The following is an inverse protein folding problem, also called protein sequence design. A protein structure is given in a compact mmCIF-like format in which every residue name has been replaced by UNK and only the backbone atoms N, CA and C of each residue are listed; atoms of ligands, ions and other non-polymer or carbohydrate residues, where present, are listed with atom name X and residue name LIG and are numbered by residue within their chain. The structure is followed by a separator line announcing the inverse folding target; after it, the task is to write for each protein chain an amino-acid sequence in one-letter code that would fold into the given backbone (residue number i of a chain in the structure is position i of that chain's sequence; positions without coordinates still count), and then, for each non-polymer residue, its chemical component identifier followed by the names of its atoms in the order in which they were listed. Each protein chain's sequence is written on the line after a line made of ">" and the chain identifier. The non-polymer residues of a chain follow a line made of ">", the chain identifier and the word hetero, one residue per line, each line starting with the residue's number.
data_IF_843814831945
#
_entry.id   IF_843814831945
#
_cell.length_a   1.000
_cell.length_b   1.000
_cell.length_c   1.000
_cell.angle_alpha   90.00
_cell.angle_beta   90.00
_cell.angle_gamma   90.00
#
_symmetry.space_group_name_H-M   'P 1'
#
loop_
_entity.id
_entity.type
_entity.pdbx_description
1 polymer ?
#
# COMPACT_ATOMS: atom_id res chain seq x y z
N UNK A 1 -24.45 -30.59 19.44
CA UNK A 1 -23.97 -30.19 20.37
C UNK A 1 -22.75 -29.41 19.46
N UNK A 2 -21.66 -30.76 20.04
CA UNK A 2 -20.42 -30.37 19.45
C UNK A 2 -20.20 -30.00 18.30
N UNK A 3 -20.68 -30.38 16.94
CA UNK A 3 -19.96 -29.99 15.09
C UNK A 3 -20.63 -28.47 15.41
N UNK A 4 -21.41 -28.20 16.09
CA UNK A 4 -21.61 -26.56 16.64
C UNK A 4 -20.26 -25.45 16.78
N UNK A 5 -20.34 -26.06 17.98
CA UNK A 5 -18.85 -25.42 18.89
C UNK A 5 -17.66 -25.69 18.49
N UNK A 6 -17.79 -26.67 17.05
CA UNK A 6 -16.55 -26.87 16.54
C UNK A 6 -16.59 -25.99 15.19
N UNK A 7 -17.22 -25.83 14.71
CA UNK A 7 -17.65 -24.75 13.91
C UNK A 7 -17.71 -23.26 13.94
N UNK A 8 -17.96 -22.83 15.26
CA UNK A 8 -18.14 -21.37 15.66
C UNK A 8 -16.28 -21.27 15.89
N UNK A 9 -15.79 -22.10 16.91
CA UNK A 9 -14.01 -22.48 16.94
C UNK A 9 -13.05 -22.17 15.21
N UNK A 10 -13.49 -22.73 14.54
CA UNK A 10 -12.92 -22.61 12.99
C UNK A 10 -13.23 -21.57 12.55
N UNK A 11 -14.27 -20.82 12.41
CA UNK A 11 -14.73 -19.41 12.12
C UNK A 11 -14.21 -18.35 12.63
N UNK A 12 -13.87 -18.62 13.89
CA UNK A 12 -13.26 -17.51 14.76
C UNK A 12 -11.48 -17.89 14.54
N UNK A 13 -10.91 -19.31 14.29
CA UNK A 13 -9.92 -19.20 13.76
C UNK A 13 -9.31 -18.67 12.55
N UNK A 14 -10.46 -18.99 11.80
CA UNK A 14 -10.48 -18.63 9.99
C UNK A 14 -9.99 -16.64 10.18
N UNK A 15 -11.15 -16.02 10.74
CA UNK A 15 -11.21 -14.74 11.07
C UNK A 15 -9.95 -14.18 11.79
N UNK A 16 -9.39 -15.20 12.49
CA UNK A 16 -7.87 -14.20 13.21
C UNK A 16 -6.94 -14.35 12.11
N UNK A 17 -6.90 -15.40 11.26
CA UNK A 17 -5.64 -15.76 9.94
C UNK A 17 -6.26 -14.71 8.65
N UNK A 18 -7.26 -14.28 8.93
CA UNK A 18 -7.71 -13.40 7.54
C UNK A 18 -7.56 -12.08 8.02
N UNK A 19 -7.58 -11.18 8.68
CA UNK A 19 -7.41 -9.72 8.79
C UNK A 19 -5.66 -9.62 8.70
N UNK A 20 -4.83 -10.06 9.56
CA UNK A 20 -3.40 -10.23 9.15
C UNK A 20 -2.98 -10.33 7.56
N UNK A 21 -3.93 -11.39 7.26
CA UNK A 21 -3.53 -12.09 5.74
C UNK A 21 -4.06 -10.42 4.32
N UNK A 22 -5.28 -9.96 5.14
CA UNK A 22 -5.50 -8.84 4.06
C UNK A 22 -4.74 -7.73 4.63
N UNK A 23 -4.18 -6.82 5.86
CA UNK A 23 -3.59 -5.84 6.14
C UNK A 23 -2.03 -6.39 5.22
N UNK A 24 -1.45 -7.37 5.48
CA UNK A 24 -0.08 -7.70 4.57
C UNK A 24 -0.22 -8.28 3.22
N UNK A 25 -1.63 -8.12 2.78
CA UNK A 25 -1.51 -8.07 1.19
C UNK A 25 -0.73 -10.09 1.38
N UNK A 26 -0.87 -10.91 1.68
CA UNK A 26 -0.32 -11.66 1.72
C UNK A 26 -0.06 -12.89 0.88
N UNK A 27 0.05 -13.76 0.37
CA UNK A 27 0.47 -14.73 -1.15
C UNK A 27 -0.39 -15.47 -0.43
N UNK A 28 -1.02 -16.73 -1.15
CA UNK A 28 -1.83 -17.41 -0.45
C UNK A 28 -0.57 -18.45 -0.17
N UNK A 29 0.19 -18.99 -1.16
CA UNK A 29 1.50 -19.80 -0.73
C UNK A 29 2.64 -19.08 -1.60
N UNK A 30 3.58 -19.47 -0.87
CA UNK A 30 5.22 -19.01 -1.86
C UNK A 30 5.55 -20.07 -2.93
N UNK A 31 4.68 -21.08 -2.57
CA UNK A 31 4.87 -21.92 -4.22
C UNK A 31 4.03 -22.27 -5.22
N UNK A 32 2.84 -20.93 -5.05
CA UNK A 32 1.87 -21.34 -5.97
C UNK A 32 2.36 -20.44 -6.94
N UNK A 33 1.67 -21.24 -8.37
CA UNK A 33 2.44 -20.89 -10.21
C UNK A 33 1.26 -19.07 -10.32
N UNK A 34 0.33 -18.95 -9.70
CA UNK A 34 -0.43 -17.81 -9.86
C UNK A 34 0.78 -16.43 -8.80
N UNK A 35 1.07 -15.68 -9.19
CA UNK A 35 2.10 -14.52 -8.29
C UNK A 35 0.90 -13.75 -7.06
N UNK A 36 -0.11 -13.51 -7.77
CA UNK A 36 -1.23 -12.86 -7.07
C UNK A 36 -2.69 -13.28 -6.53
N UNK A 37 -1.93 -14.57 -5.84
CA UNK A 37 -3.14 -15.00 -5.26
C UNK A 37 -2.94 -14.69 -3.96
N UNK A 38 -3.93 -14.07 -3.05
CA UNK A 38 -4.30 -13.92 -1.76
C UNK A 38 -4.41 -15.05 -1.52
N UNK A 39 -3.73 -15.03 0.42
CA UNK A 39 -4.20 -16.25 1.57
C UNK A 39 -6.07 -15.59 2.00
N UNK A 40 -5.71 -14.04 1.89
CA UNK A 40 -7.36 -13.92 2.56
C UNK A 40 -8.52 -14.02 1.33
N UNK A 41 -8.60 -14.20 0.16
CA UNK A 41 -9.14 -14.47 -0.89
C UNK A 41 -9.88 -16.18 -0.48
N UNK A 42 -8.64 -16.83 -0.63
CA UNK A 42 -8.59 -18.44 -0.25
C UNK A 42 -9.72 -18.37 0.97
N UNK A 43 -9.60 -17.74 2.03
CA UNK A 43 -9.96 -18.21 3.29
C UNK A 43 -11.52 -17.57 3.20
N UNK A 44 -11.88 -16.21 2.57
CA UNK A 44 -13.01 -15.81 2.41
C UNK A 44 -13.89 -16.31 1.32
N UNK A 45 -13.24 -17.50 0.53
CA UNK A 45 -14.00 -18.11 -0.72
C UNK A 45 -14.54 -19.36 0.36
N UNK A 46 -13.74 -20.01 1.36
CA UNK A 46 -14.15 -20.69 2.59
C UNK A 46 -15.80 -20.26 3.56
N UNK A 47 -14.96 -18.97 4.17
CA UNK A 47 -15.91 -18.55 5.39
C UNK A 47 -16.46 -17.00 4.87
N UNK A 48 -17.36 -17.01 3.46
CA UNK A 48 -17.57 -15.44 2.40
C UNK A 48 -18.26 -14.97 3.84
N UNK A 49 -19.21 -15.32 4.59
CA UNK A 49 -19.54 -14.09 5.62
C UNK A 49 -18.56 -13.17 6.57
N UNK A 50 -17.15 -13.92 6.24
CA UNK A 50 -16.20 -13.45 7.12
C UNK A 50 -15.99 -11.63 6.19
N UNK A 51 -16.51 -11.58 5.30
CA UNK A 51 -16.11 -10.14 4.51
C UNK A 51 -16.14 -8.78 5.16
N UNK A 52 -17.36 -9.28 5.75
CA UNK A 52 -17.86 -7.80 6.47
C UNK A 52 -18.21 -7.21 7.75
N UNK A 53 -17.14 -8.71 8.87
CA UNK A 53 -17.41 -8.49 10.02
C UNK A 53 -15.96 -7.36 10.40
N UNK A 54 -16.37 -6.62 11.38
CA UNK A 54 -15.16 -5.99 11.77
C UNK A 54 -14.56 -6.62 13.00
N UNK A 55 -13.52 -5.92 13.22
CA UNK A 55 -12.39 -6.20 13.83
C UNK A 55 -11.43 -4.75 13.97
N UNK A 56 -10.54 -4.65 15.02
CA UNK A 56 -9.10 -4.59 15.03
C UNK A 56 -8.44 -5.23 14.61
N UNK A 57 -7.55 -4.66 13.55
CA UNK A 57 -6.34 -5.10 13.12
C UNK A 57 -4.91 -3.65 13.20
N UNK A 58 -3.46 -4.30 13.16
CA UNK A 58 -2.86 -3.86 13.25
C UNK A 58 -1.80 -4.02 11.88
N UNK A 59 -1.78 -3.38 11.00
CA UNK A 59 -0.36 -3.33 10.05
C UNK A 59 0.94 -3.58 10.12
N UNK A 60 1.23 -3.85 8.88
CA UNK A 60 3.01 -3.84 8.93
C UNK A 60 3.56 -2.63 9.86
N UNK A 61 3.22 -0.98 9.54
CA UNK A 61 3.35 -0.10 9.66
C UNK A 61 3.52 0.50 11.68
N UNK A 62 2.23 -0.56 11.87
CA UNK A 62 1.73 0.03 13.45
C UNK A 62 0.18 0.63 13.32
N UNK A 63 0.15 0.77 12.70
CA UNK A 63 -1.24 1.70 12.18
C UNK A 63 -2.95 0.89 13.18
N UNK A 64 -3.40 0.88 13.50
CA UNK A 64 -4.39 0.00 14.42
C UNK A 64 -5.65 0.82 13.47
N UNK A 65 -6.56 -0.16 12.91
CA UNK A 65 -7.48 0.11 12.01
C UNK A 65 -8.66 -0.79 12.75
N UNK A 66 -9.77 -0.36 12.52
CA UNK A 66 -11.00 -0.95 12.84
C UNK A 66 -11.93 -0.91 11.58
N UNK A 67 -12.25 -1.95 11.07
CA UNK A 67 -12.56 -2.43 9.63
C UNK A 67 -12.97 -3.75 9.69
N UNK A 68 -13.53 -4.22 8.40
CA UNK A 68 -13.96 -4.90 8.39
C UNK A 68 -12.98 -5.82 6.91
N UNK A 69 -13.13 -6.89 6.55
CA UNK A 69 -12.16 -7.39 5.74
C UNK A 69 -12.29 -6.41 4.20
N UNK A 70 -13.10 -6.15 3.68
CA UNK A 70 -14.08 -5.45 2.85
C UNK A 70 -13.60 -4.19 2.97
N UNK A 71 -13.70 -3.60 3.72
CA UNK A 71 -13.02 -2.27 4.39
C UNK A 71 -11.63 -2.46 4.14
N UNK A 72 -10.60 -3.19 4.95
CA UNK A 72 -9.58 -2.85 5.02
C UNK A 72 -8.83 -3.36 3.15
N UNK A 73 -9.38 -4.01 2.44
CA UNK A 73 -9.14 -4.04 0.74
C UNK A 73 -9.59 -2.62 0.12
N UNK A 74 -10.70 -1.78 0.37
CA UNK A 74 -11.20 -0.14 -0.06
C UNK A 74 -9.46 0.79 0.96
N UNK A 75 -9.25 0.83 1.77
CA UNK A 75 -8.75 1.29 2.85
C UNK A 75 -7.12 1.22 2.22
N UNK A 76 -6.77 0.19 1.88
CA UNK A 76 -5.74 -0.26 1.54
C UNK A 76 -5.45 0.03 -0.03
N UNK A 77 -6.50 0.46 -0.66
CA UNK A 77 -6.75 0.88 -2.35
C UNK A 77 -6.01 -1.44 -3.21
N UNK A 78 -6.43 -1.55 -2.29
CA UNK A 78 -6.31 -3.32 -3.13
C UNK A 78 -7.41 -3.90 -4.19
N UNK A 79 -7.39 -3.11 -5.22
CA UNK A 79 -8.44 -3.22 -6.19
C UNK A 79 -8.44 -4.45 -6.98
N UNK A 80 -7.23 -5.03 -7.17
CA UNK A 80 -6.94 -6.54 -7.05
C UNK A 80 -7.79 -7.80 -6.27
N UNK A 81 -7.66 -7.29 -4.88
CA UNK A 81 -8.67 -7.97 -4.17
C UNK A 81 -9.60 -7.74 -4.42
N UNK A 82 -10.14 -6.27 -4.27
CA UNK A 82 -11.43 -6.08 -4.53
C UNK A 82 -12.54 -6.77 -6.02
N UNK A 83 -11.98 -6.60 -6.88
CA UNK A 83 -12.10 -7.52 -7.77
C UNK A 83 -12.54 -9.15 -7.88
N UNK A 84 -11.67 -9.74 -7.66
CA UNK A 84 -11.86 -11.37 -6.95
C UNK A 84 -12.87 -11.45 -5.47
N UNK A 85 -13.10 -10.08 -4.80
CA UNK A 85 -14.48 -10.37 -3.84
C UNK A 85 -15.48 -9.89 -4.42
N UNK A 86 -15.32 -9.04 -5.28
CA UNK A 86 -16.72 -8.85 -6.04
C UNK A 86 -16.95 -9.82 -7.12
N UNK A 87 -16.47 -10.56 -7.63
CA UNK A 87 -16.61 -12.12 -8.97
C UNK A 87 -16.92 -12.90 -8.44
N UNK A 88 -15.97 -13.31 -6.87
CA UNK A 88 -16.10 -14.55 -6.25
C UNK A 88 -16.81 -14.97 -4.84
N UNK A 89 -16.90 -13.88 -4.23
CA UNK A 89 -17.01 -14.03 -2.72
C UNK A 89 -18.41 -13.28 -2.66
N UNK A 90 -18.83 -11.75 -3.34
CA UNK A 90 -20.47 -11.02 -2.61
C UNK A 90 -21.42 -11.68 -2.99
N UNK A 91 -21.06 -12.49 -4.57
CA UNK A 91 -22.21 -13.41 -4.71
C UNK A 91 -23.11 -14.52 -4.18
N UNK A 92 -21.99 -15.11 -3.41
CA UNK A 92 -22.12 -15.64 -1.99
C UNK A 92 -23.14 -15.77 -0.93
N UNK A 93 -23.00 -14.30 -0.53
CA UNK A 93 -23.39 -13.61 0.58
C UNK A 93 -24.84 -13.01 0.65
N UNK A 94 -25.33 -13.22 1.19
CA UNK A 94 -27.13 -12.91 1.07
C UNK A 94 -27.06 -11.85 1.24
N UNK A 95 -27.57 -10.21 0.17
CA UNK A 95 -27.64 -9.29 0.55
C UNK A 95 -26.63 -8.63 0.39
N UNK A 96 -25.40 -9.16 0.04
CA UNK A 96 -24.28 -9.00 -0.45
C UNK A 96 -23.57 -7.79 -1.20
N UNK A 97 -24.42 -7.20 -2.27
CA UNK A 97 -23.74 -5.93 -2.64
C UNK A 97 -24.23 -4.81 -2.23
N UNK A 98 -25.51 -5.17 -1.05
CA UNK A 98 -26.09 -3.89 -0.21
C UNK A 98 -25.36 -3.95 0.96
N UNK A 99 -24.69 -4.36 1.47
CA UNK A 99 -23.46 -4.64 2.19
C UNK A 99 -21.91 -4.32 1.55
N UNK A 100 -21.80 -4.62 0.84
CA UNK A 100 -20.81 -3.83 0.26
C UNK A 100 -20.66 -1.97 -0.27
N UNK A 101 -21.87 -1.49 -0.75
CA UNK A 101 -22.32 -0.30 -0.82
C UNK A 101 -22.05 0.16 0.45
N UNK A 102 -22.79 -0.37 1.50
CA UNK A 102 -22.86 0.46 2.69
C UNK A 102 -21.44 0.96 3.54
N UNK A 103 -20.62 -0.43 3.43
CA UNK A 103 -19.29 -0.25 3.88
C UNK A 103 -18.46 0.77 3.32
N UNK A 104 -18.70 0.74 1.66
CA UNK A 104 -18.34 1.65 0.88
C UNK A 104 -17.76 3.03 1.42
N UNK A 105 -19.43 3.30 1.72
CA UNK A 105 -19.91 4.68 2.20
C UNK A 105 -19.28 4.76 3.47
N UNK A 106 -19.60 3.95 4.36
CA UNK A 106 -18.85 3.86 5.49
C UNK A 106 -17.14 4.78 6.00
N UNK A 107 -16.53 3.55 4.54
CA UNK A 107 -14.78 3.92 4.46
C UNK A 107 -14.66 5.21 4.03
N UNK A 108 -15.33 5.51 2.56
CA UNK A 108 -15.40 6.67 1.94
C UNK A 108 -16.51 7.75 2.48
N UNK A 109 -16.55 8.30 3.35
CA UNK A 109 -17.98 8.82 3.56
C UNK A 109 -18.19 10.45 2.84
N UNK A 110 -17.12 10.91 2.43
CA UNK A 110 -16.70 12.14 1.61
C UNK A 110 -17.12 11.93 0.15
N UNK A 111 -17.10 10.37 -0.45
CA UNK A 111 -16.98 10.58 -1.83
C UNK A 111 -18.68 10.30 -1.97
N UNK A 112 -18.87 10.32 -3.52
CA UNK A 112 -20.12 10.39 -3.95
C UNK A 112 -20.55 8.82 -4.03
N UNK A 113 -22.04 8.40 -4.27
CA UNK A 113 -22.10 6.87 -4.48
C UNK A 113 -22.65 7.21 -5.95
N UNK A 114 -22.91 6.37 -6.76
CA UNK A 114 -21.77 5.56 -7.05
C UNK A 114 -20.55 6.31 -7.61
N UNK A 115 -19.61 6.19 -7.03
CA UNK A 115 -17.55 6.74 -7.53
C UNK A 115 -17.43 7.62 -8.97
N UNK A 116 -17.96 8.51 -9.27
CA UNK A 116 -17.12 9.13 -10.33
C UNK A 116 -16.36 8.30 -11.41
N UNK A 117 -16.51 8.36 -13.05
CA UNK A 117 -15.82 7.31 -13.68
C UNK A 117 -14.18 7.87 -13.12
N UNK A 118 -13.98 9.73 -13.51
CA UNK A 118 -12.87 10.38 -13.63
C UNK A 118 -12.46 10.74 -11.85
N UNK A 119 -12.91 10.28 -11.33
CA UNK A 119 -12.39 10.64 -9.73
C UNK A 119 -10.84 10.66 -9.63
N UNK A 120 -10.54 11.78 -9.11
CA UNK A 120 -8.88 11.34 -8.90
C UNK A 120 -9.25 10.59 -6.79
N UNK A 121 -7.87 10.49 -6.62
CA UNK A 121 -7.75 9.74 -5.03
C UNK A 121 -8.49 10.48 -4.31
N UNK A 122 -8.32 11.83 -4.62
CA UNK A 122 -8.79 12.81 -3.48
C UNK A 122 -9.98 13.19 -3.06
N UNK A 123 -10.68 12.08 -3.86
CA UNK A 123 -12.63 11.91 -3.90
C UNK A 123 -12.34 10.91 -2.70
N UNK A 124 -11.50 9.99 -2.31
CA UNK A 124 -11.29 8.99 -1.20
C UNK A 124 -10.84 9.54 0.20
N UNK A 125 -10.33 10.51 0.31
CA UNK A 125 -9.68 11.22 1.12
C UNK A 125 -11.08 11.78 2.62
N UNK A 126 -10.27 11.32 3.56
CA UNK A 126 -11.12 11.77 4.94
C UNK A 126 -10.41 13.23 5.41
N UNK A 127 -11.01 13.81 6.35
CA UNK A 127 -10.16 14.59 7.14
C UNK A 127 -8.76 14.45 7.61
N UNK A 128 -8.84 13.24 7.94
CA UNK A 128 -7.42 12.51 8.35
C UNK A 128 -6.05 12.60 7.37
N UNK A 129 -6.87 12.09 6.24
CA UNK A 129 -6.19 11.84 4.89
C UNK A 129 -5.51 13.25 4.29
N UNK A 130 -6.64 14.68 4.27
CA UNK A 130 -5.99 15.85 3.86
C UNK A 130 -5.43 16.69 4.84
N UNK A 131 -5.50 16.31 6.23
CA UNK A 131 -4.36 17.12 6.97
C UNK A 131 -3.41 16.20 6.86
N UNK A 132 -2.99 15.51 7.11
CA UNK A 132 -1.80 14.15 6.93
C UNK A 132 -1.37 15.17 5.59
N UNK A 133 -2.29 15.47 4.66
CA UNK A 133 -1.42 15.54 2.75
C UNK A 133 -0.53 17.12 3.02
N UNK A 134 -2.12 17.52 3.58
CA UNK A 134 -1.38 19.03 3.52
C UNK A 134 -0.14 19.00 5.26
N UNK A 135 0.10 18.87 6.15
CA UNK A 135 1.49 18.29 6.93
C UNK A 135 2.56 18.20 6.45
N UNK A 136 2.39 17.32 5.28
CA UNK A 136 3.85 16.74 4.56
C UNK A 136 3.71 17.49 3.52
N UNK A 137 2.96 18.39 2.72
CA UNK A 137 3.47 19.37 1.69
C UNK A 137 3.73 20.87 2.58
N UNK A 138 3.48 21.17 3.72
CA UNK A 138 4.49 21.77 4.29
C UNK A 138 5.62 21.49 4.81
N UNK A 139 5.99 20.39 5.39
CA UNK A 139 7.10 19.79 6.03
C UNK A 139 8.13 19.77 4.79
N UNK A 140 7.45 19.25 3.68
CA UNK A 140 8.64 19.41 2.17
C UNK A 140 9.04 20.78 1.68
N UNK A 141 8.24 21.26 1.97
CA UNK A 141 9.45 22.73 1.91
C UNK A 141 10.01 23.37 2.92
N UNK A 142 9.98 22.97 4.21
CA UNK A 142 11.19 22.77 4.72
C UNK A 142 12.39 22.33 4.76
N UNK A 143 12.21 21.18 3.95
CA UNK A 143 12.96 19.97 3.67
C UNK A 143 13.31 20.47 2.44
N UNK A 144 12.81 20.89 1.55
CA UNK A 144 13.71 21.69 0.59
C UNK A 144 14.88 22.60 0.89
N UNK A 145 14.47 23.86 1.38
CA UNK A 145 14.93 24.81 2.29
C UNK A 145 16.39 24.45 2.86
N UNK A 146 16.27 23.35 3.39
CA UNK A 146 17.14 23.08 4.79
C UNK A 146 18.24 22.13 3.80
N UNK A 147 17.91 21.13 2.68
CA UNK A 147 18.71 20.43 1.62
C UNK A 147 19.42 21.31 0.97
N UNK A 148 19.00 22.11 0.25
CA UNK A 148 19.61 23.22 -0.34
C UNK A 148 20.88 23.52 0.02
N UNK A 149 20.51 24.35 1.66
CA UNK A 149 21.29 24.93 2.29
C UNK A 149 22.53 23.87 3.01
N UNK A 150 22.15 22.38 2.72
CA UNK A 150 23.17 21.42 3.67
C UNK A 150 23.91 20.72 2.27
N UNK A 151 25.40 21.12 1.97
CA UNK A 151 26.03 20.28 1.16
C UNK A 151 25.57 19.02 0.59
N UNK A 152 25.12 18.22 1.89
CA UNK A 152 25.34 16.63 2.18
C UNK A 152 26.76 16.34 1.51
N UNK A 153 27.08 14.81 2.38
CA UNK A 153 28.25 14.67 1.99
C UNK A 153 28.35 13.02 2.18
N UNK A 154 28.66 12.34 0.76
CA UNK A 154 28.62 11.00 0.76
C UNK A 154 26.56 10.37 1.27
N UNK A 155 25.73 10.92 0.38
CA UNK A 155 24.49 11.05 0.85
C UNK A 155 23.81 11.07 2.29
N UNK A 156 24.73 11.71 2.93
CA UNK A 156 24.42 12.04 4.23
C UNK A 156 23.93 13.64 4.82
N UNK A 157 23.64 13.95 5.21
CA UNK A 157 22.95 15.37 5.65
C UNK A 157 24.49 15.87 6.66
N UNK A 158 25.37 17.22 6.59
CA UNK A 158 25.89 17.26 6.92
C UNK A 158 25.71 18.35 8.91
N UNK A 159 24.25 19.27 7.96
CA UNK A 159 23.64 20.10 9.30
C UNK A 159 22.34 19.33 10.22
N UNK A 160 22.56 19.59 11.39
CA UNK A 160 21.99 18.59 11.95
C UNK A 160 19.96 19.66 12.23
N UNK A 161 19.89 20.42 11.19
CA UNK A 161 18.65 21.07 11.05
C UNK A 161 17.87 20.27 10.04
N UNK A 162 18.77 19.60 9.03
CA UNK A 162 18.32 18.75 8.10
C UNK A 162 17.82 17.97 8.35
N UNK A 163 18.54 17.22 9.03
CA UNK A 163 18.24 15.73 9.57
C UNK A 163 16.70 15.45 10.90
N UNK A 164 17.00 16.96 11.79
CA UNK A 164 15.42 17.34 12.43
C UNK A 164 14.42 17.34 11.55
N UNK A 165 15.03 18.22 10.38
CA UNK A 165 13.47 18.56 9.44
C UNK A 165 12.79 17.15 8.30
N UNK A 166 13.91 16.13 8.42
CA UNK A 166 13.27 14.77 7.98
C UNK A 166 12.85 13.94 8.63
N UNK A 167 13.39 14.25 10.25
CA UNK A 167 12.62 13.34 11.45
C UNK A 167 10.88 13.89 11.22
N UNK A 168 10.83 15.24 11.56
CA UNK A 168 9.72 15.65 11.78
C UNK A 168 8.97 15.13 10.60
N UNK A 169 8.87 14.95 9.39
CA UNK A 169 8.59 14.45 8.27
C UNK A 169 8.25 12.95 8.79
N UNK A 170 8.76 12.20 9.46
CA UNK A 170 8.80 10.56 9.95
C UNK A 170 7.55 10.95 11.24
N UNK A 171 7.99 11.71 11.77
CA UNK A 171 6.79 11.50 12.93
C UNK A 171 5.41 12.54 12.39
N UNK A 172 5.03 12.83 11.34
CA UNK A 172 3.80 12.56 10.39
C UNK A 172 3.32 11.26 10.19
N UNK A 173 4.18 10.54 9.28
CA UNK A 173 4.00 8.86 9.28
C UNK A 173 3.53 8.34 10.61
N UNK A 174 4.19 8.54 11.16
CA UNK A 174 4.27 7.77 12.59
C UNK A 174 2.76 7.64 13.64
N UNK A 175 2.17 5.94 13.21
CA UNK A 175 1.10 6.03 13.65
C UNK A 175 1.02 6.42 15.49
N UNK A 176 -0.11 7.39 15.62
CA UNK A 176 -0.12 8.14 17.26
C UNK A 176 -0.85 7.32 18.16
N UNK A 177 -0.46 6.99 19.15
CA UNK A 177 -0.22 5.76 20.24
C UNK A 177 -2.29 5.64 20.55
N UNK A 178 -3.09 6.67 20.26
CA UNK A 178 -4.20 6.32 20.68
C UNK A 178 -5.12 6.28 19.49
N UNK A 179 -4.62 6.77 18.00
CA UNK A 179 -5.81 6.53 16.66
C UNK A 179 -6.11 5.37 16.17
N UNK A 180 -6.98 5.45 15.90
CA UNK A 180 -7.78 3.97 15.56
C UNK A 180 -8.18 4.48 14.05
N UNK A 181 -7.28 4.16 13.04
CA UNK A 181 -7.88 4.54 11.39
C UNK A 181 -10.02 3.39 11.46
N UNK A 182 -10.91 4.44 11.03
CA UNK A 182 -12.24 3.99 10.61
C UNK A 182 -12.47 4.20 9.35
N UNK A 183 -11.98 5.12 8.70
CA UNK A 183 -12.66 5.59 7.84
C UNK A 183 -11.47 6.29 6.78
N UNK A 184 -11.48 6.49 5.12
CA UNK A 184 -10.29 7.33 4.49
C UNK A 184 -9.12 5.88 3.65
N UNK A 185 -8.66 6.40 3.38
CA UNK A 185 -7.08 5.50 2.96
C UNK A 185 -6.35 5.50 3.97
N UNK A 186 -6.08 4.25 3.98
CA UNK A 186 -4.99 3.85 5.13
C UNK A 186 -3.58 4.71 4.91
N UNK A 187 -3.59 4.75 4.02
CA UNK A 187 -1.61 6.07 3.30
C UNK A 187 -2.13 6.25 2.05
N UNK A 188 -2.44 7.63 2.02
CA UNK A 188 -2.86 8.06 0.87
C UNK A 188 -1.65 7.82 -0.52
N UNK A 189 -1.80 7.40 -1.52
CA UNK A 189 -0.61 7.48 -2.33
C UNK A 189 -0.70 8.94 -3.33
N UNK A 190 -1.14 9.85 -3.27
CA UNK A 190 -1.07 10.71 -3.27
C UNK A 190 0.27 11.69 -2.33
N UNK A 191 0.65 11.06 -1.14
CA UNK A 191 1.74 11.50 -0.62
C UNK A 191 2.83 11.13 -1.16
N UNK A 192 3.06 9.72 -2.07
CA UNK A 192 4.11 9.79 -2.41
C UNK A 192 4.27 10.46 -3.39
N UNK A 193 2.92 11.02 -4.53
CA UNK A 193 3.02 12.18 -5.68
C UNK A 193 3.92 13.15 -4.88
N UNK A 194 3.14 13.78 -4.03
CA UNK A 194 3.84 14.95 -3.41
C UNK A 194 5.25 14.92 -3.51
N UNK A 195 5.64 14.14 -2.55
CA UNK A 195 7.38 13.57 -2.52
C UNK A 195 8.32 13.22 -3.48
N UNK A 196 6.83 12.68 -4.60
CA UNK A 196 7.70 12.80 -5.97
C UNK A 196 7.93 14.11 -6.93
N UNK A 197 6.98 15.12 -6.82
CA UNK A 197 7.12 16.51 -7.42
C UNK A 197 8.55 17.03 -7.08
N UNK A 198 8.60 17.14 -5.56
CA UNK A 198 10.10 17.65 -5.01
C UNK A 198 11.20 16.97 -5.78
N UNK A 199 11.58 15.69 -5.75
CA UNK A 199 12.03 15.15 -6.39
C UNK A 199 12.21 15.31 -7.79
N UNK A 200 11.43 15.78 -8.92
CA UNK A 200 11.74 15.57 -9.73
C UNK A 200 12.16 17.24 -9.91
N UNK A 201 11.46 18.57 -9.38
CA UNK A 201 11.75 19.79 -9.75
C UNK A 201 13.04 20.17 -8.98
N UNK A 202 13.58 19.22 -7.87
CA UNK A 202 15.05 19.27 -7.36
C UNK A 202 15.73 18.42 -7.97
N UNK A 203 15.71 18.13 -9.33
CA UNK A 203 16.61 17.04 -10.00
C UNK A 203 17.52 17.83 -10.90
N UNK A 204 17.57 18.44 -11.46
CA UNK A 204 18.88 20.06 -11.61
C UNK A 204 19.46 20.85 -10.41
N UNK A 205 18.62 21.17 -9.40
CA UNK A 205 19.42 22.11 -8.22
C UNK A 205 19.95 21.62 -7.65
N UNK A 206 19.39 20.37 -6.85
CA UNK A 206 20.40 19.12 -5.89
C UNK A 206 21.64 18.56 -6.87
N UNK A 207 23.00 18.86 -5.82
CA UNK A 207 23.78 17.70 -5.97
C UNK A 207 23.19 15.85 -5.67
N UNK A 208 23.77 15.37 -6.38
CA UNK A 208 23.96 13.32 -6.31
C UNK A 208 24.22 13.61 -5.27
N UNK A 209 24.54 14.04 -4.48
CA UNK A 209 24.73 13.36 -2.78
C UNK A 209 23.10 14.39 -2.03
N UNK A 210 22.87 15.48 -2.28
CA UNK A 210 21.51 16.22 -1.70
C UNK A 210 20.54 15.23 -2.28
N UNK A 211 20.03 14.48 -3.69
CA UNK A 211 19.59 13.49 -4.12
C UNK A 211 19.58 12.28 -3.44
N UNK A 212 20.36 11.80 -3.29
CA UNK A 212 20.57 10.19 -2.65
C UNK A 212 19.74 10.69 -0.99
N UNK A 213 20.59 12.08 -0.23
CA UNK A 213 20.29 11.57 1.23
C UNK A 213 18.40 12.12 0.91
N UNK A 214 17.86 12.47 -0.06
CA UNK A 214 16.27 12.70 -0.21
C UNK A 214 15.86 11.70 -0.37
N UNK A 215 16.42 10.93 -1.67
CA UNK A 215 15.59 9.58 -1.84
C UNK A 215 15.80 8.51 -0.64
N UNK A 216 16.73 8.36 0.02
CA UNK A 216 17.07 7.62 1.42
C UNK A 216 15.68 7.67 2.59
N UNK A 217 16.02 9.13 2.86
CA UNK A 217 15.24 9.47 4.13
C UNK A 217 13.90 10.05 4.03
N UNK A 218 13.55 10.18 2.96
CA UNK A 218 12.25 11.12 2.40
C UNK A 218 11.29 9.74 1.87
N UNK A 219 11.93 9.86 0.71
CA UNK A 219 11.41 8.53 -0.44
C UNK A 219 11.15 6.86 0.39
N UNK A 220 12.22 6.91 0.83
CA UNK A 220 12.63 5.57 1.83
C UNK A 220 11.08 5.36 3.24
N UNK A 221 11.43 6.45 3.58
CA UNK A 221 10.54 6.65 4.87
C UNK A 221 8.60 6.74 4.57
N UNK A 222 8.80 7.21 3.46
CA UNK A 222 6.93 7.05 2.89
C UNK A 222 6.44 5.89 2.39
N UNK A 223 8.09 5.05 1.79
CA UNK A 223 7.76 3.75 1.21
C UNK A 223 7.72 2.97 2.86
N UNK A 224 8.24 2.87 3.33
CA UNK A 224 7.96 1.98 4.80
C UNK A 224 6.63 2.45 5.27
N UNK A 225 6.10 3.68 5.00
CA UNK A 225 4.58 3.97 5.23
C UNK A 225 3.73 3.75 4.64
N UNK A 226 3.98 2.92 3.47
CA UNK A 226 2.70 2.43 2.46
C UNK A 226 1.87 1.47 2.87
N UNK A 227 0.67 1.02 2.34
CA UNK A 227 -0.13 -0.02 2.31
C UNK A 227 1.00 -0.99 2.00
N UNK A 228 0.64 -2.52 2.57
CA UNK A 228 1.51 -4.17 2.08
C UNK A 228 1.05 -3.56 0.26
N UNK A 229 0.24 -3.54 -0.62
CA UNK A 229 -0.32 -3.99 -1.80
C UNK A 229 0.53 -2.33 -2.65
N UNK A 230 0.79 -1.65 -2.31
CA UNK A 230 1.35 -0.30 -2.57
C UNK A 230 3.10 -0.24 -2.37
N UNK A 231 3.21 -0.77 -1.63
CA UNK A 231 4.68 -1.25 -1.49
C UNK A 231 4.65 -2.36 -2.44
N UNK A 232 4.17 -3.77 -2.88
CA UNK A 232 4.29 -4.79 -3.70
C UNK A 232 4.33 -4.62 -5.15
N UNK A 233 3.51 -2.90 -5.45
CA UNK A 233 3.98 -2.19 -6.96
C UNK A 233 4.86 -1.36 -6.98
N UNK A 234 5.41 -0.48 -5.63
CA UNK A 234 6.29 -0.22 -6.06
C UNK A 234 7.93 -1.45 -6.15
N UNK A 235 7.98 -2.01 -5.24
CA UNK A 235 9.31 -3.13 -5.65
C UNK A 235 8.98 -3.73 -6.93
N UNK A 236 7.68 -4.22 -8.04
CA UNK A 236 7.66 -4.47 -9.00
C UNK A 236 7.89 -3.53 -10.26
N UNK A 237 8.45 -2.30 -9.76
CA UNK A 237 8.91 -0.98 -10.72
C UNK A 237 7.01 -0.63 -10.95
N UNK A 238 6.88 0.92 -10.78
CA UNK A 238 4.99 1.23 -11.57
C UNK A 238 5.29 1.21 -12.90
N UNK A 239 6.46 1.73 -13.75
CA UNK A 239 6.65 1.60 -15.32
C UNK A 239 6.41 0.16 -15.97
N UNK A 240 6.34 -1.20 -14.87
CA UNK A 240 6.28 -2.08 -15.38
C UNK A 240 5.19 -2.82 -14.47
N UNK A 241 4.09 -2.01 -13.92
CA UNK A 241 3.27 -2.81 -13.51
C UNK A 241 2.17 -3.02 -14.51
N UNK A 242 1.73 -4.52 -14.80
CA UNK A 242 0.72 -4.32 -15.25
C UNK A 242 -0.48 -4.39 -14.28
N UNK A 243 -1.61 -3.07 -14.74
CA UNK A 243 -2.52 -3.53 -13.85
C UNK A 243 -3.97 -4.38 -14.26
N UNK A 244 -3.95 -5.05 -15.16
CA UNK A 244 -4.78 -5.98 -15.06
C UNK A 244 -4.89 -7.19 -14.22
N UNK A 245 -3.04 -8.00 -13.87
CA UNK A 245 -2.66 -8.96 -13.08
C UNK A 245 -2.51 -8.30 -11.61
N UNK A 246 -2.03 -6.85 -11.66
CA UNK A 246 -1.91 -6.59 -10.21
C UNK A 246 -0.55 -7.08 -10.24
N UNK A 247 0.16 -6.49 -8.54
CA UNK A 247 1.48 -6.72 -7.89
C UNK A 247 1.70 -8.23 -7.35
N UNK A 248 3.04 -8.90 -7.42
CA UNK A 248 3.42 -10.11 -7.30
C UNK A 248 3.31 -10.52 -5.61
N UNK A 249 2.77 -10.59 -4.84
CA UNK A 249 1.78 -11.29 -3.48
C UNK A 249 2.83 -12.11 -3.00
N UNK A 250 3.88 -12.25 -3.80
CA UNK A 250 4.89 -13.21 -2.83
C UNK A 250 6.25 -12.01 -2.57
N UNK A 251 5.92 -10.86 -3.36
CA UNK A 251 7.02 -9.71 -3.33
C UNK A 251 6.91 -8.45 -2.50
N UNK A 252 7.12 -9.42 -0.82
CA UNK A 252 6.43 -8.27 0.34
C UNK A 252 7.88 -7.59 0.79
N UNK A 253 7.61 -6.12 0.42
CA UNK A 253 8.96 -5.25 1.54
C UNK A 253 8.09 -5.26 2.68
N UNK A 254 6.85 -5.80 3.03
CA UNK A 254 6.52 -6.01 3.94
C UNK A 254 5.71 -7.08 4.78
N UNK A 255 6.20 -8.34 3.96
CA UNK A 255 5.62 -9.52 4.45
C UNK A 255 6.57 -10.34 5.72
N UNK A 256 5.63 -9.86 6.75
CA UNK A 256 6.34 -10.36 7.83
C UNK A 256 5.87 -12.10 8.07
N UNK A 257 7.12 -12.87 7.81
CA UNK A 257 6.82 -14.38 7.80
C UNK A 257 6.59 -14.55 9.22
N UNK A 258 6.11 -15.43 9.93
CA UNK A 258 6.51 -15.96 11.13
C UNK A 258 7.20 -17.41 11.23
N UNK A 259 7.98 -17.80 10.10
CA UNK A 259 8.88 -18.59 10.15
C UNK A 259 10.13 -18.69 8.98
N UNK A 260 10.15 -17.22 8.92
CA UNK A 260 10.92 -16.63 7.62
C UNK A 260 10.70 -16.84 5.87
N UNK A 261 11.11 -15.97 5.23
CA UNK A 261 10.87 -16.11 3.83
C UNK A 261 11.90 -16.99 3.10
N UNK A 262 11.18 -18.05 2.40
CA UNK A 262 12.21 -18.86 1.71
C UNK A 262 13.21 -18.27 0.76
N UNK A 263 14.76 -18.50 1.16
CA UNK A 263 15.85 -17.93 0.71
C UNK A 263 15.50 -17.48 -0.72
N UNK A 264 14.62 -18.30 -1.84
CA UNK A 264 14.87 -18.36 -3.49
C UNK A 264 13.79 -17.30 -3.58
N UNK A 265 13.21 -17.12 -2.59
CA UNK A 265 11.83 -16.02 -2.73
C UNK A 265 11.92 -14.89 -1.77
N UNK A 266 13.18 -14.47 -0.89
CA UNK A 266 13.45 -13.59 -0.05
C UNK A 266 13.97 -12.45 -1.12
N UNK A 267 13.18 -11.06 -1.30
CA UNK A 267 14.29 -10.21 -1.59
C UNK A 267 15.80 -10.64 -0.99
N UNK A 268 16.82 -10.40 -2.13
CA UNK A 268 17.81 -11.00 -1.53
C UNK A 268 18.30 -10.02 -0.43
N UNK A 269 18.49 -11.15 0.48
CA UNK A 269 19.06 -11.19 2.26
C UNK A 269 17.83 -10.93 2.72
N UNK A 270 17.32 -11.88 3.84
CA UNK A 270 17.72 -11.95 4.84
C UNK A 270 17.33 -11.56 5.91
N UNK A 271 17.27 -9.95 5.63
CA UNK A 271 17.15 -9.00 7.18
C UNK A 271 16.36 -8.11 6.60
N UNK A 272 14.85 -7.89 7.29
CA UNK A 272 14.04 -6.60 7.40
C UNK A 272 15.59 -6.00 8.24
N UNK A 273 16.36 -5.15 7.27
CA UNK A 273 17.14 -4.25 8.26
C UNK A 273 18.33 -3.50 7.01
N UNK A 274 18.61 -3.85 5.68
CA UNK A 274 19.33 -3.52 5.12
C UNK A 274 19.15 -2.57 3.73
N UNK A 275 17.46 -3.45 3.03
CA UNK A 275 17.33 -2.47 2.00
C UNK A 275 16.45 -1.12 2.35
N UNK A 276 17.44 -0.43 2.14
CA UNK A 276 17.06 1.44 2.36
C UNK A 276 15.36 1.64 1.55
N UNK A 277 15.53 1.67 0.47
CA UNK A 277 14.53 1.52 0.01
C UNK A 277 13.89 0.78 -1.82
N UNK A 278 13.37 1.18 -2.22
CA UNK A 278 12.91 0.82 -3.61
C UNK A 278 12.74 1.92 -4.89
N UNK A 279 13.52 1.98 -5.61
CA UNK A 279 12.96 2.51 -7.01
C UNK A 279 11.88 2.63 -7.42
N UNK A 280 10.81 2.90 -7.13
CA UNK A 280 9.21 3.69 -7.20
C UNK A 280 9.28 2.85 -8.92
N UNK A 281 10.31 3.63 -9.60
CA UNK A 281 10.23 3.41 -11.13
C UNK A 281 10.09 1.83 -11.78
N UNK A 282 11.25 1.74 -11.28
CA UNK A 282 11.21 0.23 -12.12
C UNK A 282 11.77 -0.83 -11.18
N UNK A 283 12.10 -0.52 -9.57
CA UNK A 283 11.79 -1.86 -8.90
C UNK A 283 12.86 -2.09 -7.97
N UNK A 284 14.18 -1.28 -8.65
CA UNK A 284 15.21 -1.80 -8.08
C UNK A 284 15.97 -1.77 -6.62
N UNK A 285 16.06 -2.65 -6.38
CA UNK A 285 16.30 -2.32 -4.71
C UNK A 285 17.87 -1.73 -4.16
N UNK A 286 17.92 -0.68 -3.16
CA UNK A 286 18.87 -0.23 -2.80
C UNK A 286 19.20 -0.74 -1.67
N UNK A 287 20.61 -0.94 -1.80
CA UNK A 287 21.54 -1.27 -0.32
C UNK A 287 22.51 -0.54 0.29
N UNK A 288 22.92 0.10 1.16
CA UNK A 288 24.04 0.70 1.87
C UNK A 288 25.43 -0.35 0.91
N UNK A 289 26.18 0.75 0.06
CA UNK A 289 27.55 0.46 -0.29
C UNK A 289 28.41 -0.14 0.77
N UNK A 290 29.38 -0.64 0.26
CA UNK A 290 30.72 -1.01 0.72
C UNK A 290 31.77 0.64 0.98
N UNK A 291 30.96 1.40 -0.28
CA UNK A 291 31.81 2.66 -0.35
C UNK A 291 31.02 3.33 0.22
N UNK A 292 31.82 4.33 1.23
CA UNK A 292 30.66 5.80 1.72
C UNK A 292 29.80 6.03 0.97
N UNK A 293 29.13 6.42 1.21
CA UNK A 293 28.18 7.32 0.02
C UNK A 293 27.24 6.78 -0.97
N UNK A 294 27.65 5.73 -0.92
CA UNK A 294 27.34 4.89 -2.35
C UNK A 294 26.24 3.94 -2.08
N UNK A 295 25.68 3.49 -3.13
CA UNK A 295 24.33 2.62 -2.92
C UNK A 295 24.56 1.36 -4.00
N UNK A 296 24.19 0.13 -3.85
CA UNK A 296 24.13 -1.42 -4.33
C UNK A 296 22.86 -0.76 -4.49
N UNK A 297 22.68 -1.18 -5.96
CA UNK A 297 21.30 -1.58 -6.66
C UNK A 297 21.02 -3.15 -7.33
N UNK A 298 20.25 -3.59 -7.10
CA UNK A 298 19.82 -4.93 -7.47
C UNK A 298 18.77 -5.03 -8.36
N UNK A 299 18.61 -5.70 -9.52
CA UNK A 299 17.46 -6.24 -10.37
C UNK A 299 16.25 -6.83 -8.94
N UNK A 300 15.31 -7.33 -9.10
CA UNK A 300 14.42 -7.89 -8.84
C UNK A 300 15.00 -9.53 -8.94
N UNK A 301 16.03 -9.95 -9.44
CA UNK A 301 16.53 -11.07 -9.87
C UNK A 301 17.97 -11.24 -9.41
N UNK A 302 18.20 -10.43 -8.42
CA UNK A 302 19.58 -9.81 -7.67
C UNK A 302 20.44 -9.65 -8.74
N UNK A 303 20.75 -9.45 -9.69
CA UNK A 303 21.65 -8.73 -11.10
C UNK A 303 22.19 -7.57 -10.75
N UNK A 304 23.51 -7.38 -10.01
CA UNK A 304 23.60 -5.95 -9.82
C UNK A 304 23.14 -4.95 -11.23
N UNK A 305 22.29 -4.28 -10.83
CA UNK A 305 22.03 -2.71 -12.06
C UNK A 305 23.07 -2.86 -12.51
N UNK A 306 23.47 -2.54 -14.00
CA UNK A 306 24.83 -2.34 -14.67
C UNK A 306 24.25 -0.70 -15.61
N UNK A 307 23.66 -0.05 -14.10
CA UNK A 307 23.98 1.41 -14.60
C UNK A 307 25.04 1.72 -13.37
N UNK A 308 26.04 2.47 -13.59
CA UNK A 308 27.22 2.73 -13.06
C UNK A 308 26.85 4.21 -12.05
N UNK A 309 27.15 3.63 -11.14
CA UNK A 309 27.12 5.32 -10.25
C UNK A 309 26.40 5.83 -9.96
N UNK A 310 24.91 5.91 -10.44
CA UNK A 310 24.42 6.66 -10.08
C UNK A 310 23.24 6.95 -8.13
N UNK A 311 24.07 7.57 -7.52
CA UNK A 311 23.45 6.97 -6.37
C UNK A 311 21.93 7.61 -5.61
N UNK A 312 20.49 7.93 -6.89
CA UNK A 312 19.41 8.38 -6.72
C UNK A 312 18.66 7.97 -7.55
N UNK A 313 17.01 7.65 -7.14
CA UNK A 313 15.76 7.51 -7.52
C UNK A 313 15.77 7.93 -9.29
N UNK A 314 15.08 6.51 -9.51
CA UNK A 314 14.39 7.78 -11.06
C UNK A 314 13.02 7.76 -10.40
N UNK A 315 12.86 9.13 -9.87
CA UNK A 315 11.58 8.63 -9.34
C UNK A 315 10.76 9.58 -10.33
N UNK A 316 9.78 8.92 -11.08
CA UNK A 316 9.18 9.49 -12.00
C UNK A 316 7.47 9.56 -11.45
N UNK A 317 6.94 10.80 -10.82
CA UNK A 317 5.78 11.19 -10.71
C UNK A 317 4.60 10.90 -11.37
N UNK A 318 5.27 11.09 -12.96
CA UNK A 318 4.03 10.40 -13.61
C UNK A 318 3.26 9.00 -13.54
N UNK A 319 4.34 7.76 -13.29
CA UNK A 319 4.17 6.28 -12.81
C UNK A 319 3.38 6.55 -11.15
N UNK A 320 3.77 7.65 -10.26
CA UNK A 320 2.58 7.16 -9.25
C UNK A 320 1.46 7.94 -9.60
N UNK A 321 1.25 9.29 -11.03
CA UNK A 321 0.02 9.63 -10.99
C UNK A 321 -0.70 8.21 -12.21
N UNK A 322 -0.32 7.93 -12.80
CA UNK A 322 -1.22 6.72 -13.74
C UNK A 322 -1.31 5.88 -12.84
N UNK A 323 -0.86 4.89 -11.71
CA UNK A 323 -0.84 4.11 -10.24
C UNK A 323 -2.71 4.74 -9.98
N UNK A 324 -2.35 5.81 -8.91
CA UNK A 324 -3.72 6.71 -8.50
C UNK A 324 -4.82 6.72 -9.47
N UNK A 325 -4.60 6.86 -11.21
CA UNK A 325 -6.05 6.67 -11.81
C UNK A 325 -6.27 5.51 -12.08
N UNK A 326 -5.29 4.82 -12.93
CA UNK A 326 -5.64 3.34 -12.81
C UNK A 326 -6.53 2.56 -11.47
N UNK A 327 -6.22 2.86 -10.39
CA UNK A 327 -6.98 2.52 -8.96
C UNK A 327 -8.14 3.23 -8.71
N UNK A 328 -8.48 4.13 -8.92
CA UNK A 328 -9.89 4.96 -8.74
C UNK A 328 -10.50 4.75 -10.12
N UNK A 329 -10.06 4.83 -11.49
CA UNK A 329 -11.18 3.93 -12.64
C UNK A 329 -11.29 2.87 -11.81
N UNK A 330 -10.75 1.65 -11.67
CA UNK A 330 -11.36 0.01 -11.30
C UNK A 330 -12.22 0.53 -10.37
N UNK A 331 -11.59 0.84 -9.11
CA UNK A 331 -12.68 1.08 -7.73
C UNK A 331 -13.97 1.78 -8.54
N UNK A 332 -14.29 2.37 -9.17
CA UNK A 332 -15.32 3.33 -9.71
C UNK A 332 -16.34 2.19 -10.59
N UNK A 333 -15.05 1.46 -11.41
CA UNK A 333 -15.95 0.13 -12.51
C UNK A 333 -16.74 -0.71 -11.28
N UNK A 334 -16.12 -1.34 -10.41
CA UNK A 334 -16.65 -2.34 -9.63
C UNK A 334 -17.68 -1.73 -8.70
N UNK A 335 -17.07 -0.60 -8.29
CA UNK A 335 -18.80 0.20 -7.63
C UNK A 335 -20.03 0.36 -8.47
N UNK A 336 -20.41 0.99 -9.57
CA UNK A 336 -20.62 0.90 -10.69
C UNK A 336 -21.65 -0.13 -11.11
N UNK A 337 -20.84 -1.39 -10.97
CA UNK A 337 -21.36 -2.62 -11.86
C UNK A 337 -22.21 -3.14 -10.41
N UNK A 338 -22.10 -3.01 -9.12
CA UNK A 338 -23.41 -3.37 -8.10
C UNK A 338 -24.05 -2.45 -8.77
N UNK A 339 -24.98 -3.26 -9.49
CA UNK A 339 -26.20 -2.68 -9.90
C UNK A 339 -27.88 -3.45 -8.82
N UNK A 340 -27.83 -2.60 -7.49
CA UNK A 340 -29.18 -2.39 -6.65
C UNK A 340 -30.39 -3.36 -7.81
N UNK A 341 -30.56 -4.62 -8.43
CA UNK A 341 -32.11 -5.14 -8.70
C UNK A 341 -32.57 -5.11 -7.62
N UNK A 342 -34.15 -4.03 -7.51
CA UNK A 342 -34.59 -4.61 -6.41
C UNK A 342 -35.16 -5.61 -6.27
N UNK A 343 -35.63 -6.21 -5.29
CA UNK A 343 -35.93 -7.67 -5.21
C UNK A 343 -37.63 -7.24 -5.03
N UNK A 344 -37.90 -7.58 -6.12
CA UNK A 344 -39.17 -8.02 -6.90
C UNK A 344 -39.44 -9.28 -6.99
N UNK A 345 -40.60 -9.61 -5.30
CA UNK A 345 -40.94 -10.38 -5.03
C UNK A 345 -41.30 -11.47 -5.97
N UNK A 346 -40.84 -12.50 -6.27
CA UNK A 346 -41.08 -13.85 -7.06
C UNK A 346 -42.27 -14.28 -6.24
N UNK A 347 -43.38 -13.55 -5.92
CA UNK A 347 -44.66 -14.48 -6.00
C UNK A 347 -44.76 -15.11 -6.80
N UNK A 348 -44.57 -16.45 -7.05
CA UNK A 348 -45.47 -17.56 -7.51
C UNK A 348 -46.29 -17.79 -6.94
N UNK A 349 -47.46 -17.26 -6.90
CA UNK A 349 -49.00 -17.71 -6.83
C UNK A 349 -49.21 -18.94 -7.97
N UNK A 350 -48.92 -20.25 -7.72
CA UNK A 350 -50.15 -20.98 -7.82
C UNK A 350 -49.40 -22.81 -7.56
#
# INVERSE_FOLDING_TARGET
>A
MFARVSHQAEEASAFVRLLPGVVAAAPESYQQVDETRLAAIAILKKYPELLFREAIVTDHFGRKIKASPYQLFLGAGDVWALKQVHEAIIPNIENGEAHAQAQFQAQFPNCQWPPAPDMSEAALYDDRNKEQIEQVIAQLKKIVEKITADPCTHGRATLDETRQAVAELRRIFTPKEREIIETGLHFPLGIMHEIGKVYDAQWEPWSVDQLSFYSREVIGSAEAALTAVDGQCCKNGLANLNMDKGPDRRDGLFCRHPKGTPQSLSPLVGKLGQTMFVDPYDGNSCFVSATPGAFDWYNKNGEHGWWGSLLRCFVCTHALENLCRAKTESLSKLCSELRCEPLIKRHRVS
#
